data_IF_786014450222
#
_entry.id   IF_786014450222
#
_cell.length_a   1.000
_cell.length_b   1.000
_cell.length_c   1.000
_cell.angle_alpha   90.00
_cell.angle_beta   90.00
_cell.angle_gamma   90.00
#
_symmetry.space_group_name_H-M   'P 1'
#
loop_
_entity.id
_entity.type
_entity.pdbx_description
1 polymer ?
#
# COMPACT_ATOMS: atom_id res chain seq x y z
N UNK A 1 -0.99 -30.39 -0.07
CA UNK A 1 -1.64 -29.22 0.65
C UNK A 1 -2.48 -29.01 -0.95
N UNK A 2 -3.55 -29.93 -1.32
CA UNK A 2 -4.48 -29.59 -1.88
C UNK A 2 -5.78 -28.19 -1.37
N UNK A 3 -4.99 -27.07 -1.79
CA UNK A 3 -5.97 -25.69 -1.54
C UNK A 3 -7.26 -25.87 -2.62
N UNK A 4 -8.59 -26.30 -2.02
CA UNK A 4 -9.74 -26.45 -3.28
C UNK A 4 -9.24 -25.10 -4.37
N UNK A 5 -9.57 -25.46 -5.15
CA UNK A 5 -9.34 -24.65 -6.42
C UNK A 5 -10.39 -23.29 -6.10
N UNK A 6 -11.76 -23.50 -5.47
CA UNK A 6 -12.92 -22.50 -4.64
C UNK A 6 -12.30 -21.73 -3.76
N UNK A 7 -11.34 -22.34 -3.03
CA UNK A 7 -10.50 -21.43 -1.89
C UNK A 7 -9.69 -20.30 -2.23
N UNK A 8 -9.10 -20.61 -3.47
CA UNK A 8 -7.76 -20.28 -4.41
C UNK A 8 -8.55 -18.77 -4.87
N UNK A 9 -9.71 -19.20 -5.61
CA UNK A 9 -10.54 -18.59 -6.32
C UNK A 9 -11.08 -17.38 -5.62
N UNK A 10 -11.97 -17.47 -4.53
CA UNK A 10 -12.21 -16.42 -3.40
C UNK A 10 -11.11 -16.32 -2.77
N UNK A 11 -10.10 -16.07 -2.38
CA UNK A 11 -8.95 -15.59 -1.88
C UNK A 11 -8.32 -14.66 -2.92
N UNK A 12 -8.22 -15.19 -4.31
CA UNK A 12 -7.87 -14.25 -5.18
C UNK A 12 -9.20 -13.25 -5.40
N UNK A 13 -10.29 -13.48 -5.21
CA UNK A 13 -11.36 -12.23 -4.97
C UNK A 13 -11.33 -11.32 -4.33
N UNK A 14 -10.67 -11.76 -2.82
CA UNK A 14 -10.88 -11.28 -1.62
C UNK A 14 -9.51 -9.80 -2.00
N UNK A 15 -8.81 -10.84 -2.81
CA UNK A 15 -7.10 -9.74 -2.80
C UNK A 15 -7.66 -8.67 -3.65
N UNK A 16 -8.33 -8.44 -4.97
CA UNK A 16 -9.26 -7.79 -5.83
C UNK A 16 -9.88 -7.32 -4.96
N UNK A 17 -10.90 -7.19 -4.68
CA UNK A 17 -11.81 -6.46 -3.62
C UNK A 17 -11.12 -5.24 -2.77
N UNK A 18 -9.98 -6.02 -1.92
CA UNK A 18 -9.58 -5.02 -1.33
C UNK A 18 -8.55 -3.82 -2.43
N UNK A 19 -7.71 -4.50 -2.91
CA UNK A 19 -6.72 -3.62 -3.67
C UNK A 19 -8.11 -2.61 -4.40
N UNK A 20 -9.40 -2.64 -5.08
CA UNK A 20 -10.42 -1.94 -5.71
C UNK A 20 -10.94 -1.08 -4.57
N UNK A 21 -11.17 -1.46 -3.42
CA UNK A 21 -11.41 -0.16 -1.91
C UNK A 21 -10.24 0.25 -1.91
N UNK A 22 -9.09 -0.22 -1.18
CA UNK A 22 -7.63 0.44 -0.58
C UNK A 22 -6.98 1.24 -1.34
N UNK A 23 -7.00 1.36 -2.51
CA UNK A 23 -5.96 1.85 -3.21
C UNK A 23 -6.04 3.24 -3.34
N UNK A 24 -7.25 3.49 -3.16
CA UNK A 24 -8.04 5.45 -3.18
C UNK A 24 -7.61 5.70 -1.81
N UNK A 25 -7.60 5.07 -0.57
CA UNK A 25 -7.03 5.95 0.62
C UNK A 25 -5.86 6.66 0.58
N UNK A 26 -5.16 5.90 -0.56
CA UNK A 26 -3.41 6.34 -0.54
C UNK A 26 -3.30 7.48 -1.62
N UNK A 27 -4.28 7.64 -3.01
CA UNK A 27 -4.50 8.48 -4.18
C UNK A 27 -5.35 9.71 -3.70
N UNK A 28 -6.03 9.64 -3.23
CA UNK A 28 -7.44 10.36 -3.46
C UNK A 28 -6.83 12.01 -3.39
N UNK A 29 -5.76 11.81 -2.09
CA UNK A 29 -5.25 13.20 -2.06
C UNK A 29 -4.17 13.89 -2.98
N UNK A 30 -3.80 13.09 -4.21
CA UNK A 30 -3.25 13.48 -5.34
C UNK A 30 -3.84 13.71 -6.28
N UNK A 31 -5.50 13.31 -6.16
CA UNK A 31 -5.62 13.54 -7.22
C UNK A 31 -6.85 14.97 -6.82
N UNK A 32 -7.35 14.71 -5.55
CA UNK A 32 -8.18 15.81 -5.20
C UNK A 32 -7.39 17.13 -4.53
N UNK A 33 -6.09 16.83 -4.80
CA UNK A 33 -5.18 18.52 -4.47
C UNK A 33 -4.95 18.67 -6.37
N UNK A 34 -4.95 18.08 -7.17
CA UNK A 34 -4.97 18.88 -8.55
C UNK A 34 -3.41 18.26 -8.96
N UNK A 35 -2.69 17.84 -8.03
CA UNK A 35 -1.39 17.33 -8.57
C UNK A 35 -1.10 16.64 -10.03
N UNK A 36 -1.84 15.54 -9.85
CA UNK A 36 -2.33 14.69 -10.90
C UNK A 36 -3.86 13.72 -11.65
N UNK A 37 -3.85 13.75 -12.52
CA UNK A 37 -4.68 12.94 -13.33
C UNK A 37 -5.08 11.69 -12.26
N UNK A 38 -6.53 10.85 -12.12
CA UNK A 38 -6.66 9.72 -11.61
C UNK A 38 -5.75 8.39 -12.64
N UNK A 39 -5.46 8.63 -13.89
CA UNK A 39 -4.90 7.69 -14.30
C UNK A 39 -3.48 7.15 -14.09
N UNK A 40 -2.41 8.54 -14.03
CA UNK A 40 -1.15 8.63 -12.98
C UNK A 40 -1.78 7.87 -11.77
N UNK A 41 -2.19 8.41 -10.66
CA UNK A 41 -2.46 8.13 -9.35
C UNK A 41 -2.45 6.54 -9.38
N UNK A 42 -3.94 6.40 -10.13
CA UNK A 42 -3.92 4.83 -9.55
C UNK A 42 -2.79 4.06 -10.42
N UNK A 43 -2.19 4.17 -11.63
CA UNK A 43 -0.77 3.02 -11.70
C UNK A 43 0.38 2.94 -10.89
N UNK A 44 0.33 4.67 -10.02
CA UNK A 44 1.35 4.89 -8.87
C UNK A 44 0.79 4.25 -7.81
N UNK A 45 -0.33 4.60 -7.31
CA UNK A 45 -0.66 3.07 -6.25
C UNK A 45 -0.86 1.75 -6.37
N UNK A 46 -0.97 1.20 -7.65
CA UNK A 46 -0.97 -0.06 -7.77
C UNK A 46 0.21 -0.89 -7.64
N UNK A 47 1.44 0.41 -9.10
CA UNK A 47 2.55 -0.35 -8.42
C UNK A 47 2.80 -0.41 -7.37
N UNK A 48 2.91 0.61 -6.42
CA UNK A 48 3.58 0.72 -4.97
C UNK A 48 2.97 -0.40 -3.74
N UNK A 49 1.53 -0.71 -4.83
CA UNK A 49 0.28 -1.83 -3.65
C UNK A 49 1.24 -3.03 -4.04
N UNK A 50 1.25 -3.29 -5.58
CA UNK A 50 1.94 -4.65 -5.70
C UNK A 50 3.53 -5.06 -5.54
N UNK A 51 4.23 -4.43 -5.26
CA UNK A 51 5.69 -3.71 -4.51
C UNK A 51 5.63 -4.58 -3.01
N UNK A 52 4.61 -3.31 -2.29
CA UNK A 52 4.61 -4.00 -0.77
C UNK A 52 4.13 -5.35 0.01
N UNK A 53 2.78 -5.63 -1.41
CA UNK A 53 2.23 -6.90 -1.27
C UNK A 53 3.43 -8.35 -1.68
N UNK A 54 4.46 -8.24 -2.08
CA UNK A 54 5.16 -9.34 -2.91
C UNK A 54 6.30 -9.53 -1.88
N UNK A 55 7.01 -7.89 -1.31
CA UNK A 55 8.00 -7.99 -0.24
C UNK A 55 7.22 -8.40 1.06
N UNK A 56 6.14 -8.07 1.31
CA UNK A 56 5.48 -8.55 3.03
C UNK A 56 5.67 -10.03 3.02
N UNK A 57 6.00 -11.31 1.63
CA UNK A 57 6.86 -12.30 1.90
C UNK A 57 7.48 -12.62 3.04
N UNK A 58 8.56 -11.62 2.92
CA UNK A 58 9.90 -11.52 3.75
C UNK A 58 9.46 -11.02 5.17
N UNK A 59 8.35 -10.51 5.68
CA UNK A 59 8.45 -10.03 7.05
C UNK A 59 6.98 -10.77 7.89
N UNK A 60 6.33 -10.94 7.33
CA UNK A 60 4.74 -10.90 7.54
C UNK A 60 4.17 -12.50 8.17
N UNK A 61 5.38 -13.54 8.60
CA UNK A 61 4.99 -14.70 9.31
C UNK A 61 4.08 -14.46 10.58
N UNK A 62 4.55 -13.44 11.44
CA UNK A 62 3.97 -13.63 11.99
C UNK A 62 2.49 -13.09 12.31
N UNK A 63 2.01 -12.11 11.04
CA UNK A 63 0.45 -11.74 10.62
C UNK A 63 -0.38 -12.75 10.26
N UNK A 64 0.70 -13.87 8.99
CA UNK A 64 0.03 -15.09 8.59
C UNK A 64 -0.74 -15.82 9.60
N UNK A 65 0.51 -15.88 11.14
CA UNK A 65 0.26 -16.99 12.39
C UNK A 65 -1.17 -16.56 12.82
N UNK A 66 -1.58 -15.50 12.71
CA UNK A 66 -2.60 -14.50 14.01
C UNK A 66 -3.65 -15.20 13.10
N UNK A 67 -3.92 -14.78 11.58
CA UNK A 67 -4.77 -15.01 10.68
C UNK A 67 -5.57 -16.49 10.30
N UNK A 68 -4.21 -17.06 10.01
CA UNK A 68 -4.69 -18.79 9.91
C UNK A 68 -4.92 -18.95 11.50
N UNK A 69 -4.32 -19.74 12.03
CA UNK A 69 -4.74 -20.06 13.24
C UNK A 69 -4.96 -19.82 14.73
N UNK A 70 -4.23 -18.83 14.95
CA UNK A 70 -4.02 -17.53 16.11
C UNK A 70 -5.32 -17.26 16.40
N UNK A 71 -6.61 -17.19 15.83
CA UNK A 71 -7.72 -16.97 16.75
C UNK A 71 -8.87 -17.69 17.17
N UNK A 72 -8.35 -19.20 16.55
CA UNK A 72 -9.32 -20.63 16.75
C UNK A 72 -8.34 -21.06 17.92
N UNK A 73 -9.18 -21.77 18.65
CA UNK A 73 -8.46 -22.84 19.68
C UNK A 73 -7.50 -24.07 18.89
N UNK A 74 -6.52 -24.55 19.81
CA UNK A 74 -5.59 -25.45 19.18
C UNK A 74 -6.40 -26.64 19.19
N UNK A 75 -6.01 -27.60 18.52
CA UNK A 75 -6.91 -28.55 17.93
C UNK A 75 -8.33 -28.28 17.29
N UNK A 76 -8.86 -27.39 16.75
CA UNK A 76 -10.07 -27.07 15.72
C UNK A 76 -9.88 -27.51 15.35
N UNK A 77 -10.18 -28.41 14.29
CA UNK A 77 -10.17 -28.35 12.70
C UNK A 77 -10.99 -27.50 12.02
N UNK A 78 -10.60 -27.18 11.10
CA UNK A 78 -11.18 -25.41 10.13
C UNK A 78 -11.11 -26.55 9.22
N UNK A 79 -12.59 -26.65 9.09
CA UNK A 79 -13.23 -27.47 7.90
C UNK A 79 -12.97 -26.33 6.48
N UNK A 80 -12.87 -26.75 4.97
CA UNK A 80 -12.89 -26.18 3.95
C UNK A 80 -14.13 -25.04 4.06
N UNK A 81 -15.51 -25.58 4.50
CA UNK A 81 -16.70 -25.18 4.79
C UNK A 81 -16.51 -23.46 5.62
N UNK A 82 -15.66 -23.75 6.33
CA UNK A 82 -15.97 -22.73 7.67
C UNK A 82 -14.61 -21.55 6.84
N UNK A 83 -13.62 -21.93 6.04
CA UNK A 83 -12.89 -21.02 5.30
C UNK A 83 -13.30 -20.38 4.49
N UNK A 84 -14.60 -21.34 3.36
CA UNK A 84 -15.26 -20.28 2.03
C UNK A 84 -16.35 -19.70 2.94
N UNK A 85 -16.80 -19.69 4.21
CA UNK A 85 -17.74 -18.86 4.99
C UNK A 85 -17.10 -17.56 5.45
N UNK A 86 -16.21 -17.65 5.44
CA UNK A 86 -14.86 -16.79 5.89
C UNK A 86 -14.70 -16.05 4.75
N UNK A 87 -13.90 -16.21 3.53
CA UNK A 87 -14.10 -15.45 2.56
C UNK A 87 -15.00 -14.93 2.00
N UNK A 88 -16.21 -16.05 1.80
CA UNK A 88 -17.59 -15.23 1.23
C UNK A 88 -17.85 -13.93 1.98
N UNK A 89 -17.86 -13.93 3.41
CA UNK A 89 -18.37 -12.90 4.29
C UNK A 89 -17.49 -11.45 4.02
N UNK A 90 -15.95 -12.21 4.25
CA UNK A 90 -15.32 -10.67 3.84
C UNK A 90 -15.39 -10.27 2.82
N UNK A 91 -15.18 -10.68 1.30
CA UNK A 91 -15.57 -10.47 0.08
C UNK A 91 -17.01 -9.80 -0.34
N UNK A 92 -18.09 -10.43 0.56
CA UNK A 92 -19.39 -9.65 0.03
C UNK A 92 -19.26 -8.15 1.08
N UNK A 93 -19.16 -8.11 2.41
CA UNK A 93 -18.98 -7.03 2.79
C UNK A 93 -17.92 -5.50 1.54
N UNK A 94 -16.69 -6.28 1.79
CA UNK A 94 -16.13 -5.28 0.42
C UNK A 94 -16.37 -4.58 -0.61
N UNK A 95 -16.77 -5.80 -0.97
CA UNK A 95 -17.80 -5.51 -2.59
C UNK A 95 -18.66 -4.51 -2.18
N UNK A 96 -20.03 -4.53 -1.23
CA UNK A 96 -20.86 -3.82 -0.85
C UNK A 96 -20.80 -2.88 -0.78
N UNK A 97 -19.56 -2.28 -0.03
CA UNK A 97 -19.11 -1.07 0.94
C UNK A 97 -18.22 -0.30 -0.71
N UNK A 98 -17.55 -1.32 -1.81
CA UNK A 98 -17.00 -0.60 -2.63
C UNK A 98 -17.46 0.00 -4.12
N UNK A 99 -18.74 -0.28 -4.13
CA UNK A 99 -20.33 -0.62 -4.93
C UNK A 99 -20.85 0.83 -4.31
N UNK A 100 -20.86 1.35 -3.19
CA UNK A 100 -21.27 2.14 -2.58
C UNK A 100 -20.28 3.50 -2.37
N UNK A 101 -18.88 2.80 -2.61
CA UNK A 101 -18.03 4.29 -2.71
C UNK A 101 -17.18 4.43 -1.57
N UNK A 102 -17.41 3.77 -0.31
CA UNK A 102 -17.12 3.70 1.16
C UNK A 102 -15.82 2.60 1.56
N UNK A 103 -14.71 3.77 1.61
CA UNK A 103 -13.52 3.35 2.26
C UNK A 103 -13.62 2.35 3.43
N UNK A 104 -13.58 1.24 3.35
CA UNK A 104 -13.35 0.10 4.67
C UNK A 104 -12.23 -0.66 4.84
N UNK A 105 -12.14 -1.60 6.03
CA UNK A 105 -11.18 -2.11 6.42
C UNK A 105 -10.98 -3.51 6.34
N UNK A 106 -10.35 -3.77 5.37
CA UNK A 106 -9.93 -5.54 5.10
C UNK A 106 -10.00 -6.11 6.48
N UNK A 107 -9.34 -5.83 7.47
CA UNK A 107 -8.59 -6.16 8.17
C UNK A 107 -10.01 -6.46 9.79
N UNK A 108 -11.02 -5.03 9.40
CA UNK A 108 -12.66 -5.47 10.33
C UNK A 108 -13.07 -6.54 9.37
N UNK A 109 -13.56 -6.85 8.46
CA UNK A 109 -13.97 -7.40 7.03
C UNK A 109 -13.69 -9.53 7.40
N UNK A 110 -12.31 -9.41 7.65
CA UNK A 110 -11.33 -10.39 7.73
C UNK A 110 -11.90 -10.88 8.99
N UNK A 111 -11.74 -10.10 10.30
CA UNK A 111 -11.79 -10.07 11.81
C UNK A 111 -13.30 -10.50 11.78
N UNK A 112 -14.05 -10.30 11.33
CA UNK A 112 -16.04 -10.03 11.34
C UNK A 112 -16.01 -11.30 11.10
N UNK A 113 -15.56 -11.84 9.60
CA UNK A 113 -15.95 -12.81 9.10
C UNK A 113 -15.38 -14.11 10.15
N UNK A 114 -14.05 -13.97 10.35
CA UNK A 114 -13.43 -15.06 11.29
C UNK A 114 -14.30 -15.55 12.66
N UNK A 115 -15.04 -14.10 13.22
CA UNK A 115 -15.56 -14.63 14.39
C UNK A 115 -16.98 -14.92 14.42
N UNK A 116 -17.54 -13.71 13.33
CA UNK A 116 -18.86 -14.43 13.14
C UNK A 116 -18.88 -16.03 12.79
N UNK A 117 -18.04 -16.67 12.04
CA UNK A 117 -17.96 -17.70 10.82
C UNK A 117 -17.61 -18.65 11.95
N UNK A 118 -16.57 -18.31 13.05
CA UNK A 118 -15.86 -19.48 13.80
C UNK A 118 -17.12 -19.86 15.31
N UNK A 119 -17.69 -18.22 15.44
CA UNK A 119 -18.99 -18.76 16.09
C UNK A 119 -19.86 -19.64 16.52
N UNK A 120 -20.46 -19.52 15.35
CA UNK A 120 -21.50 -20.36 14.44
C UNK A 120 -20.73 -21.66 14.17
N UNK A 121 -19.62 -22.25 14.36
CA UNK A 121 -19.09 -23.61 13.58
C UNK A 121 -18.75 -24.23 14.59
N UNK A 122 -18.51 -23.01 16.06
CA UNK A 122 -17.61 -24.07 16.92
C UNK A 122 -18.48 -23.60 18.33
N UNK A 123 -19.10 -22.76 18.56
CA UNK A 123 -19.42 -22.08 19.61
C UNK A 123 -18.34 -21.00 20.08
N UNK A 124 -18.43 -20.62 21.18
CA UNK A 124 -17.93 -19.09 22.35
C UNK A 124 -15.89 -20.18 22.86
N UNK A 125 -16.73 -21.67 22.46
CA UNK A 125 -15.17 -22.33 23.40
C UNK A 125 -14.51 -22.13 22.03
N UNK A 126 -14.64 -22.49 21.06
CA UNK A 126 -13.75 -22.69 19.61
C UNK A 126 -12.78 -21.57 19.25
N UNK A 127 -13.22 -19.86 19.95
CA UNK A 127 -12.62 -19.21 19.59
C UNK A 127 -11.55 -18.15 21.00
N UNK A 128 -10.44 -18.07 20.41
CA UNK A 128 -9.51 -17.08 21.71
C UNK A 128 -9.82 -15.83 21.65
N UNK A 129 -11.02 -15.37 22.45
CA UNK A 129 -11.01 -14.19 22.73
C UNK A 129 -10.08 -13.28 23.35
N UNK A 130 -9.39 -14.51 23.99
CA UNK A 130 -8.15 -13.22 24.40
C UNK A 130 -7.08 -12.45 23.05
N UNK A 131 -6.86 -13.59 22.46
CA UNK A 131 -6.32 -13.20 21.39
C UNK A 131 -6.96 -12.21 20.26
N UNK A 132 -7.92 -12.09 20.27
CA UNK A 132 -8.92 -11.53 19.32
C UNK A 132 -9.01 -9.98 19.90
N UNK A 133 -8.98 -9.99 21.19
CA UNK A 133 -8.86 -8.91 21.84
C UNK A 133 -7.64 -8.05 22.21
N UNK A 134 -6.83 -8.68 22.50
CA UNK A 134 -5.38 -8.26 22.39
C UNK A 134 -4.85 -7.94 20.95
N UNK A 135 -4.88 -8.56 20.08
CA UNK A 135 -4.07 -8.81 18.74
C UNK A 135 -4.88 -7.53 17.55
N UNK A 136 -6.20 -8.03 18.16
CA UNK A 136 -7.07 -7.20 16.52
C UNK A 136 -7.93 -6.49 17.15
N UNK A 137 -8.64 -6.47 18.45
CA UNK A 137 -9.76 -5.27 19.19
C UNK A 137 -9.05 -4.24 19.64
N UNK A 138 -8.32 -4.30 20.69
CA UNK A 138 -7.29 -3.03 21.16
C UNK A 138 -6.42 -2.77 20.37
N UNK A 139 -5.60 -3.25 19.22
CA UNK A 139 -4.75 -2.10 18.55
C UNK A 139 -5.85 -1.27 17.56
N UNK A 140 -6.90 -2.03 16.55
CA UNK A 140 -7.88 -1.12 16.27
C UNK A 140 -8.80 -0.28 16.97
N UNK A 141 -8.89 -0.55 18.01
CA UNK A 141 -9.47 0.75 19.04
C UNK A 141 -8.62 1.86 19.40
N UNK A 142 -7.86 1.60 19.42
CA UNK A 142 -6.50 2.55 20.16
C UNK A 142 -6.39 3.34 18.35
N UNK A 143 -6.00 2.65 17.51
CA UNK A 143 -5.38 3.23 16.55
C UNK A 143 -5.68 4.79 15.82
N UNK A 144 -7.06 5.02 15.30
CA UNK A 144 -7.52 6.23 15.31
C UNK A 144 -7.03 7.32 16.33
N UNK A 145 -7.43 7.10 17.70
CA UNK A 145 -6.52 7.50 18.87
C UNK A 145 -4.95 8.15 18.44
N UNK A 146 -4.08 6.97 18.31
CA UNK A 146 -2.45 7.05 17.67
C UNK A 146 -2.61 8.02 16.62
N UNK A 147 -2.84 7.77 15.69
CA UNK A 147 -2.84 8.42 14.56
C UNK A 147 -3.07 9.57 14.30
N UNK A 148 -4.05 10.02 15.25
CA UNK A 148 -4.80 11.44 15.27
C UNK A 148 -3.99 12.53 16.08
N UNK A 149 -3.45 11.78 17.65
CA UNK A 149 -2.56 12.19 18.24
C UNK A 149 -0.93 12.56 17.21
N UNK A 150 -0.55 11.43 16.40
CA UNK A 150 0.57 11.67 16.10
C UNK A 150 0.33 13.15 14.79
N UNK A 151 -0.36 12.88 14.26
CA UNK A 151 -1.46 13.81 13.23
C UNK A 151 -1.02 15.39 14.04
N UNK A 152 -1.65 15.68 15.27
CA UNK A 152 -1.64 16.52 15.80
C UNK A 152 0.14 17.45 15.98
N UNK A 153 0.46 16.31 16.56
CA UNK A 153 2.40 16.50 16.60
C UNK A 153 2.75 17.06 15.73
N UNK A 154 2.76 16.01 14.78
CA UNK A 154 3.57 16.72 13.61
C UNK A 154 3.08 18.35 12.33
N UNK A 155 1.73 17.84 12.40
CA UNK A 155 1.02 18.95 11.51
C UNK A 155 2.10 20.80 11.49
N UNK A 156 2.04 20.81 13.22
CA UNK A 156 3.02 22.06 12.88
C UNK A 156 4.29 22.06 12.20
N UNK A 157 4.78 21.13 12.77
CA UNK A 157 6.18 21.12 12.06
C UNK A 157 6.28 20.93 10.16
N UNK A 158 5.68 20.15 9.74
CA UNK A 158 5.05 19.94 8.42
C UNK A 158 4.60 21.49 8.00
N UNK A 159 3.66 21.89 8.19
CA UNK A 159 3.24 23.27 7.99
C UNK A 159 4.26 24.10 7.95
N UNK A 160 4.89 24.53 9.12
CA UNK A 160 6.03 25.53 8.78
C UNK A 160 7.00 24.67 7.87
N UNK A 161 7.74 23.92 7.91
CA UNK A 161 8.28 23.07 6.71
C UNK A 161 7.65 23.13 5.31
N UNK A 162 6.87 23.26 5.33
CA UNK A 162 5.76 23.06 3.74
C UNK A 162 5.83 24.84 3.27
N UNK A 163 5.63 26.22 4.66
CA UNK A 163 5.75 27.38 4.08
C UNK A 163 6.98 27.60 3.62
N UNK A 164 8.21 27.67 4.40
CA UNK A 164 9.02 27.70 3.88
C UNK A 164 9.59 27.02 2.56
N UNK A 165 9.15 25.50 2.48
CA UNK A 165 9.36 25.20 0.45
C UNK A 165 8.30 25.79 -0.31
N UNK A 166 7.41 26.32 -0.06
CA UNK A 166 6.20 27.37 -0.82
C UNK A 166 7.31 27.92 -1.96
N UNK A 167 6.58 27.42 -3.29
CA UNK A 167 7.59 28.14 -4.15
C UNK A 167 8.96 28.08 -4.50
N UNK A 168 9.63 26.68 -3.32
CA UNK A 168 11.09 26.70 -3.77
C UNK A 168 11.33 25.22 -4.07
N UNK A 169 11.99 24.80 -4.79
CA UNK A 169 12.55 23.23 -5.26
C UNK A 169 13.94 23.23 -5.57
N UNK A 170 14.27 22.03 -4.97
CA UNK A 170 15.66 21.60 -5.09
C UNK A 170 15.81 20.94 -6.06
N UNK A 171 16.90 21.43 -6.84
CA UNK A 171 17.14 21.22 -8.25
C UNK A 171 18.68 21.16 -8.14
N UNK A 172 18.97 19.80 -9.21
CA UNK A 172 20.33 19.35 -9.53
C UNK A 172 20.51 20.19 -10.58
N UNK A 173 21.74 21.41 -10.41
CA UNK A 173 22.20 21.70 -11.84
C UNK A 173 23.69 21.14 -12.55
N UNK A 174 23.32 20.81 -13.74
CA UNK A 174 24.59 20.40 -14.22
C UNK A 174 25.74 20.96 -13.81
N UNK A 175 26.84 20.58 -13.22
CA UNK A 175 27.87 21.78 -13.32
C UNK A 175 28.53 22.09 -14.63
N UNK A 176 28.09 23.20 -15.22
CA UNK A 176 29.26 23.34 -16.29
C UNK A 176 30.17 24.08 -16.53
N UNK A 177 31.41 23.54 -16.44
CA UNK A 177 32.66 23.75 -16.51
C UNK A 177 32.84 24.81 -18.23
N UNK A 178 32.69 26.33 -18.02
CA UNK A 178 33.43 27.10 -19.25
C UNK A 178 35.03 26.50 -19.47
N UNK A 179 35.02 25.81 -20.58
CA UNK A 179 36.30 25.93 -20.46
C UNK A 179 36.83 26.59 -21.77
N UNK A 180 37.68 27.46 -21.51
CA UNK A 180 38.59 27.95 -22.71
C UNK A 180 39.29 27.62 -23.90
N UNK A 181 39.11 26.82 -24.47
CA UNK A 181 39.84 26.57 -25.63
C UNK A 181 40.68 27.65 -26.75
N UNK A 182 41.88 27.61 -26.58
CA UNK A 182 42.39 28.55 -27.89
C UNK A 182 42.80 27.81 -28.62
N UNK A 183 42.16 28.91 -29.98
CA UNK A 183 42.66 28.38 -31.28
C UNK A 183 44.10 28.66 -31.50
N UNK A 184 44.52 27.79 -32.30
CA UNK A 184 45.81 28.03 -32.63
C UNK A 184 45.85 29.18 -33.65
N UNK A 185 44.69 29.93 -34.26
CA UNK A 185 44.47 31.01 -34.87
C UNK A 185 44.26 32.14 -34.14
N UNK A 186 44.58 32.14 -32.84
CA UNK A 186 44.57 33.51 -32.23
C UNK A 186 43.32 33.57 -31.53
N UNK A 187 42.07 33.08 -32.47
CA UNK A 187 40.64 33.01 -30.93
C UNK A 187 40.44 32.32 -29.72
N UNK A 188 39.95 33.24 -29.31
CA UNK A 188 39.35 32.28 -27.60
C UNK A 188 37.90 31.86 -28.27
N UNK A 189 37.85 30.39 -28.33
CA UNK A 189 36.22 29.85 -27.73
C UNK A 189 35.99 29.30 -26.53
N UNK A 190 34.52 29.80 -26.08
CA UNK A 190 34.09 29.19 -24.46
C UNK A 190 33.62 27.76 -25.16
N UNK A 191 33.90 26.72 -24.66
CA UNK A 191 33.29 25.61 -24.83
C UNK A 191 32.48 25.25 -23.47
N UNK A 192 31.54 25.12 -23.14
CA UNK A 192 30.84 24.62 -22.02
C UNK A 192 31.21 22.80 -21.76
N UNK A 193 31.65 22.34 -21.22
CA UNK A 193 31.79 21.04 -21.07
C UNK A 193 31.14 20.95 -19.55
N UNK A 194 29.87 20.11 -19.98
CA UNK A 194 29.10 19.25 -18.65
C UNK A 194 29.98 18.38 -17.88
N UNK A 195 30.01 18.56 -16.36
CA UNK A 195 30.69 17.10 -15.78
C UNK A 195 29.12 17.00 -15.32
N UNK A 196 29.53 15.24 -15.17
CA UNK A 196 28.48 14.49 -14.57
C UNK A 196 27.64 14.79 -13.57
N UNK A 197 28.41 15.39 -12.34
CA UNK A 197 27.98 15.49 -11.19
C UNK A 197 27.22 17.00 -10.60
N UNK A 198 25.85 16.88 -10.56
CA UNK A 198 25.11 18.56 -10.42
C UNK A 198 25.67 18.69 -9.00
N UNK A 199 25.21 19.58 -8.63
CA UNK A 199 25.27 20.72 -7.51
C UNK A 199 23.78 20.88 -6.75
N UNK A 200 23.49 20.66 -5.72
CA UNK A 200 22.29 20.63 -5.42
C UNK A 200 21.91 22.64 -5.22
N UNK A 201 20.91 22.82 -5.74
CA UNK A 201 20.60 24.40 -5.49
C UNK A 201 19.32 24.22 -5.39
N UNK A 202 19.03 25.54 -4.20
CA UNK A 202 17.34 25.63 -3.79
C UNK A 202 17.27 26.82 -4.79
N UNK A 203 16.21 26.50 -5.75
CA UNK A 203 15.70 27.84 -6.80
C UNK A 203 14.08 27.76 -6.92
N UNK A 204 13.06 28.69 -7.54
CA UNK A 204 12.20 28.54 -8.33
C UNK A 204 11.61 27.53 -9.52
N UNK A 205 10.87 26.89 -9.18
CA UNK A 205 10.49 26.08 -10.00
C UNK A 205 10.52 26.76 -11.69
N UNK A 206 10.45 28.07 -11.86
CA UNK A 206 10.33 28.58 -12.92
C UNK A 206 11.56 28.93 -13.35
N UNK A 207 12.74 29.05 -12.90
CA UNK A 207 14.25 28.72 -13.03
C UNK A 207 14.78 27.29 -13.66
N UNK A 208 14.09 26.23 -12.64
CA UNK A 208 14.38 24.88 -12.93
C UNK A 208 14.14 24.55 -14.69
N UNK A 209 12.98 25.33 -15.02
CA UNK A 209 12.21 25.11 -16.30
C UNK A 209 13.20 25.85 -17.15
N UNK A 210 13.16 26.79 -16.72
CA UNK A 210 14.27 28.06 -17.96
C UNK A 210 15.82 27.22 -18.46
N UNK A 211 15.78 26.48 -17.13
CA UNK A 211 17.52 25.89 -17.32
C UNK A 211 17.74 25.17 -18.28
N UNK A 212 16.42 24.09 -18.65
CA UNK A 212 16.41 23.20 -19.08
C UNK A 212 16.58 21.45 -18.48
N UNK A 213 16.22 21.71 -17.02
CA UNK A 213 17.44 21.38 -16.06
C UNK A 213 16.34 19.93 -16.18
N UNK A 214 16.37 18.60 -16.85
CA UNK A 214 16.25 17.25 -16.25
C UNK A 214 16.70 16.84 -15.07
N UNK A 215 16.59 17.73 -13.83
CA UNK A 215 17.19 16.90 -12.68
C UNK A 215 15.92 16.64 -11.84
N UNK A 216 16.47 16.15 -10.50
CA UNK A 216 15.04 15.71 -9.60
C UNK A 216 14.79 16.64 -8.79
N UNK A 217 13.47 17.31 -9.38
CA UNK A 217 13.28 18.10 -8.88
C UNK A 217 12.16 18.07 -7.62
N UNK A 218 12.86 18.19 -6.09
CA UNK A 218 12.09 17.95 -4.86
C UNK A 218 10.89 19.17 -4.56
N UNK A 219 10.24 19.09 -5.54
CA UNK A 219 9.21 20.18 -4.46
C UNK A 219 8.09 19.35 -3.36
N UNK A 220 6.48 20.49 -3.18
CA UNK A 220 6.18 19.73 -2.20
C UNK A 220 5.41 18.74 -2.95
N UNK A 221 4.89 18.50 -4.59
CA UNK A 221 4.38 17.97 -4.81
C UNK A 221 5.00 16.52 -4.99
N UNK A 222 6.61 16.46 -5.11
CA UNK A 222 7.52 15.18 -5.62
C UNK A 222 7.14 14.64 -4.23
N UNK A 223 6.95 15.34 -2.61
CA UNK A 223 7.06 14.48 -1.14
C UNK A 223 5.67 13.92 -1.67
N UNK A 224 4.48 14.58 -2.14
CA UNK A 224 3.02 14.40 -1.42
C UNK A 224 3.24 13.01 -2.56
N UNK A 225 3.85 13.00 -3.61
CA UNK A 225 4.12 11.50 -4.34
C UNK A 225 4.57 10.24 -4.29
N UNK A 226 5.76 10.49 -3.07
CA UNK A 226 6.54 9.51 -2.57
C UNK A 226 5.93 9.29 -1.12
N UNK A 227 4.89 10.09 -0.27
CA UNK A 227 4.51 9.94 0.58
C UNK A 227 2.74 8.92 -0.06
N UNK A 228 2.49 8.86 -0.85
CA UNK A 228 0.65 8.19 -1.60
C UNK A 228 1.94 6.91 -2.13
N UNK A 229 3.19 7.09 -2.27
CA UNK A 229 3.37 5.79 -2.77
C UNK A 229 3.83 4.43 -1.70
N UNK A 230 4.53 5.67 -0.28
CA UNK A 230 5.02 4.49 1.12
C UNK A 230 3.56 4.47 1.46
N UNK A 231 2.62 5.12 1.63
CA UNK A 231 0.50 4.77 1.94
C UNK A 231 0.52 3.29 1.34
N UNK A 232 0.77 3.62 -0.06
CA UNK A 232 0.26 2.08 -1.13
C UNK A 232 1.12 1.03 -0.68
N UNK A 233 2.14 1.36 -0.74
CA UNK A 233 3.08 0.10 -0.15
C UNK A 233 3.26 -0.43 1.18
N UNK A 234 3.30 0.31 1.94
CA UNK A 234 2.49 0.27 3.42
C UNK A 234 1.33 -0.95 3.58
N UNK A 235 0.26 -0.29 2.85
CA UNK A 235 -1.29 -0.86 2.56
C UNK A 235 -0.78 -2.27 1.89
N UNK A 236 -0.29 -2.26 1.07
CA UNK A 236 0.32 -4.06 0.71
C UNK A 236 0.98 -4.94 1.13
N UNK A 237 2.07 -4.19 1.98
CA UNK A 237 2.73 -4.85 3.49
C UNK A 237 1.83 -5.68 4.58
N UNK A 238 0.64 -4.59 4.38
CA UNK A 238 -0.22 -5.25 5.81
C UNK A 238 -1.55 -6.07 5.53
N UNK A 239 -1.84 -5.62 4.16
CA UNK A 239 -3.11 -6.27 3.71
C UNK A 239 -2.86 -7.98 3.10
N UNK A 240 -1.81 -8.22 2.12
CA UNK A 240 -1.48 -9.18 1.54
C UNK A 240 -1.33 -10.51 2.99
N UNK A 241 -0.90 -10.45 3.51
CA UNK A 241 -0.38 -11.56 4.80
C UNK A 241 -1.44 -12.40 5.30
N UNK A 242 -2.75 -11.34 5.41
CA UNK A 242 -3.88 -11.52 5.96
C UNK A 242 -4.43 -12.56 5.11
N UNK A 243 -4.63 -12.32 3.72
CA UNK A 243 -5.26 -12.79 2.27
C UNK A 243 -4.60 -13.79 2.09
N UNK A 244 -3.54 -13.93 2.47
CA UNK A 244 -2.29 -15.23 2.11
C UNK A 244 -2.62 -16.29 3.45
N UNK A 245 -3.27 -15.52 4.91
CA UNK A 245 -3.31 -16.61 5.50
C UNK A 245 -4.63 -17.02 5.17
N UNK A 246 -5.69 -16.83 4.84
CA UNK A 246 -6.79 -17.46 4.22
C UNK A 246 -6.81 -18.56 3.69
N UNK A 247 -5.41 -18.81 2.69
CA UNK A 247 -5.05 -19.98 2.52
C UNK A 247 -4.90 -20.97 2.95
N UNK A 248 -3.80 -20.38 4.06
CA UNK A 248 -3.85 -21.34 5.42
C UNK A 248 -4.85 -21.81 6.20
N UNK A 249 -5.84 -21.30 5.99
CA UNK A 249 -6.99 -21.36 7.30
C UNK A 249 -7.52 -22.50 6.64
N UNK A 250 -7.83 -23.39 5.87
CA UNK A 250 -8.15 -24.28 5.53
C UNK A 250 -7.85 -25.64 5.84
N UNK A 251 -6.59 -25.12 5.54
CA UNK A 251 -4.91 -26.25 4.99
C UNK A 251 -5.37 -27.27 6.84
N UNK A 252 -4.84 -28.66 6.83
CA UNK A 252 -4.04 -29.06 7.46
C UNK A 252 -2.78 -28.94 8.14
N UNK A 253 -1.99 -28.48 7.50
CA UNK A 253 -0.95 -27.99 8.07
C UNK A 253 -0.78 -26.31 8.45
N UNK A 254 -0.25 -25.69 9.30
CA UNK A 254 0.07 -24.72 10.16
C UNK A 254 0.60 -24.19 9.26
N UNK A 255 1.77 -24.71 8.38
CA UNK A 255 2.81 -23.58 7.36
C UNK A 255 2.97 -24.22 6.22
N UNK A 256 3.77 -23.33 5.58
CA UNK A 256 3.38 -23.68 4.11
C UNK A 256 4.40 -24.92 3.61
N UNK A 257 4.44 -25.77 2.85
CA UNK A 257 4.88 -26.71 2.67
C UNK A 257 6.80 -26.52 2.00
N UNK A 258 6.89 -24.89 1.31
CA UNK A 258 8.28 -24.55 1.44
C UNK A 258 7.67 -23.13 0.96
N UNK A 259 9.41 -22.56 1.15
CA UNK A 259 9.39 -21.01 1.37
C UNK A 259 8.72 -21.02 -0.50
N UNK A 260 8.99 -21.25 -1.80
CA UNK A 260 8.57 -20.72 -2.90
C UNK A 260 7.01 -20.62 -2.72
N UNK A 261 6.51 -21.93 -2.27
CA UNK A 261 4.97 -21.50 -2.30
C UNK A 261 4.64 -20.91 -1.59
N UNK A 262 5.05 -20.10 -0.41
CA UNK A 262 4.84 -18.52 0.32
C UNK A 262 4.95 -17.57 -0.93
N UNK A 263 6.13 -17.84 -1.23
CA UNK A 263 6.39 -16.55 -2.35
C UNK A 263 4.92 -16.75 -3.66
N UNK A 264 4.93 -18.01 -4.14
CA UNK A 264 4.45 -17.73 -5.09
C UNK A 264 3.07 -17.33 -4.42
N UNK A 265 1.82 -17.41 -3.40
CA UNK A 265 0.86 -17.24 -2.52
C UNK A 265 1.40 -15.99 -2.94
N UNK A 266 2.16 -14.99 -2.29
CA UNK A 266 2.06 -13.76 -2.19
C UNK A 266 1.94 -13.37 -3.41
N UNK A 267 3.16 -13.18 -4.62
CA UNK A 267 2.78 -13.15 -5.92
C UNK A 267 1.52 -13.00 -6.81
N UNK A 268 0.27 -14.34 -6.38
CA UNK A 268 -0.65 -13.99 -6.80
C UNK A 268 -1.45 -13.13 -6.20
N UNK A 269 -1.40 -12.95 -4.77
CA UNK A 269 -2.20 -11.92 -4.14
C UNK A 269 -1.51 -10.59 -4.33
N UNK A 270 -0.47 -10.13 -4.57
CA UNK A 270 0.22 -8.62 -5.20
C UNK A 270 -0.27 -8.77 -6.80
N UNK A 271 -0.60 -9.96 -7.73
CA UNK A 271 -0.92 -9.49 -8.84
C UNK A 271 -2.91 -9.54 -8.84
N UNK A 272 -3.44 -10.20 -8.08
CA UNK A 272 -4.85 -9.85 -7.69
C UNK A 272 -5.24 -8.59 -7.05
N UNK A 273 -4.41 -8.01 -5.83
CA UNK A 273 -4.94 -6.67 -5.34
C UNK A 273 -4.27 -5.82 -6.45
N UNK A 274 -3.35 -5.70 -7.37
CA UNK A 274 -3.09 -5.02 -8.43
C UNK A 274 -3.60 -4.59 -9.40
N UNK A 275 -4.60 -5.46 -9.83
CA UNK A 275 -5.59 -5.78 -10.72
C UNK A 275 -6.95 -5.23 -10.04
N UNK A 276 -7.12 -5.12 -8.93
CA UNK A 276 -8.57 -5.04 -7.68
C UNK A 276 -7.85 -3.82 -8.20
N UNK A 277 -6.74 -2.59 -7.49
CA UNK A 277 -6.77 -1.08 -7.42
C UNK A 277 -6.98 -0.43 -8.97
N UNK A 278 -6.02 -1.33 -9.84
CA UNK A 278 -6.39 -0.53 -11.02
C UNK A 278 -7.75 -0.58 -12.02
N UNK A 279 -8.58 -1.78 -12.26
CA UNK A 279 -9.40 -1.59 -12.66
C UNK A 279 -10.29 -1.22 -11.24
N UNK A 280 -10.71 -1.75 -10.44
CA UNK A 280 -12.04 -1.20 -9.26
C UNK A 280 -11.55 0.33 -8.58
N UNK A 281 -10.53 0.68 -8.44
CA UNK A 281 -10.30 1.95 -7.44
C UNK A 281 -11.27 2.85 -7.84
N UNK A 282 -12.00 3.58 -8.63
CA UNK A 282 -12.45 4.59 -9.18
C UNK A 282 -13.47 5.29 -8.51
N UNK A 283 -14.66 4.14 -7.86
CA UNK A 283 -15.49 4.54 -7.24
C UNK A 283 -15.44 4.96 -5.79
N UNK A 284 -14.03 4.58 -5.06
CA UNK A 284 -14.13 5.07 -3.76
C UNK A 284 -12.57 6.30 -3.54
N UNK A 285 -11.93 5.74 -4.94
CA UNK A 285 -11.13 7.46 -4.91
C UNK A 285 -12.26 8.45 -5.09
N UNK A 286 -13.38 8.66 -6.07
CA UNK A 286 -14.10 9.85 -6.45
C UNK A 286 -15.05 9.90 -5.24
N UNK A 287 -15.57 8.93 -4.56
CA UNK A 287 -15.86 9.38 -3.01
C UNK A 287 -14.94 10.31 -1.81
N UNK A 288 -14.02 10.19 -2.11
CA UNK A 288 -12.58 10.47 -1.38
C UNK A 288 -11.77 11.42 -1.80
N UNK A 289 -11.87 11.87 -2.69
CA UNK A 289 -10.93 13.06 -3.72
C UNK A 289 -11.77 14.18 -3.97
N UNK A 290 -12.84 14.06 -3.95
CA UNK A 290 -14.08 15.35 -4.00
C UNK A 290 -15.24 15.62 -2.98
#
# INVERSE_FOLDING_TARGET
MEISLLAFTLAFALAFANGANDVSKAIATLVGSGITDYRSAIAWGTAWTMVGAALAAFVANAMIKTFSHGLVQTGTIIGPDVTLAVLIGAIAWVLFASRLGLPVSTTHALTGAIVGTGFVAFAEEGLIWSAIGKKIALPLLFSPFLAYTVSLLIHPAVRTLARKWEGACLCVMPASRAVVAIDPRGGTRTLFQTAHFGQPVIAVPAQCDRAGLRGLVLGLDTIHWISSGLASFARGTNDAPKIVAMLLLGSTNAAWPSASSQLAAFGVVAVAMGLGSYFGGLRVTEVLGW
#
